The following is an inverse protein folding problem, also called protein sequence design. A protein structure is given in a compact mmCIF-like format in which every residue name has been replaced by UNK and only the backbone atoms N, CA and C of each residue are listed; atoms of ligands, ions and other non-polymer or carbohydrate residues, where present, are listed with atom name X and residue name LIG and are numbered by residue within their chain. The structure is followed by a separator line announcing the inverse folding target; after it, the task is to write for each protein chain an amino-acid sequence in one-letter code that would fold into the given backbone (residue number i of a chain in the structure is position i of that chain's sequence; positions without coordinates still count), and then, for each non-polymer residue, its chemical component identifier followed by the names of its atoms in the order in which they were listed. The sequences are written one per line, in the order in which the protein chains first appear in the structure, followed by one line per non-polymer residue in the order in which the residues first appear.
data_IF_614914013505
#
_entry.id   IF_614914013505
#
_cell.length_a   1.000
_cell.length_b   1.000
_cell.length_c   1.000
_cell.angle_alpha   90.00
_cell.angle_beta   90.00
_cell.angle_gamma   90.00
#
_symmetry.space_group_name_H-M   'P 1'
#
loop_
_entity.id
_entity.type
_entity.pdbx_description
1 polymer ?
#
# COMPACT_ATOMS: atom_id res chain seq x y z
N UNK A 1 -4.40 42.71 -63.43
CA UNK A 1 -4.30 42.12 -62.04
C UNK A 1 -4.28 40.85 -61.51
N UNK A 2 -2.65 40.92 -61.32
CA UNK A 2 -2.38 39.67 -60.46
C UNK A 2 -2.52 39.35 -59.72
N UNK A 3 -3.02 38.44 -58.40
CA UNK A 3 -3.14 38.48 -57.32
C UNK A 3 -1.62 37.15 -57.23
N UNK A 4 -0.34 37.70 -56.64
CA UNK A 4 0.31 36.30 -56.46
C UNK A 4 -0.24 36.01 -54.57
N UNK A 5 -0.55 35.08 -54.69
CA UNK A 5 -0.68 33.61 -53.78
C UNK A 5 0.12 33.30 -53.03
N UNK A 6 0.62 34.17 -51.88
CA UNK A 6 1.47 33.93 -50.77
C UNK A 6 1.60 32.42 -50.50
N UNK A 7 1.78 31.58 -50.59
CA UNK A 7 2.33 29.83 -50.14
C UNK A 7 3.26 30.47 -49.13
N UNK A 8 2.24 30.48 -47.53
CA UNK A 8 3.24 30.08 -46.44
C UNK A 8 3.82 29.07 -46.30
N UNK A 9 5.54 28.87 -46.14
CA UNK A 9 6.13 28.00 -45.86
C UNK A 9 5.78 27.10 -44.65
N UNK A 10 6.20 25.24 -45.06
CA UNK A 10 5.62 24.56 -44.20
C UNK A 10 6.28 24.73 -42.97
N UNK A 11 5.67 24.86 -41.47
CA UNK A 11 5.93 25.20 -40.15
C UNK A 11 6.42 23.25 -39.71
N UNK A 12 7.81 23.48 -39.30
CA UNK A 12 7.77 22.27 -38.32
C UNK A 12 7.92 22.24 -37.03
N UNK A 13 6.94 21.06 -36.44
CA UNK A 13 6.93 21.33 -35.11
C UNK A 13 7.42 20.15 -34.50
N UNK A 14 7.68 20.33 -33.19
CA UNK A 14 8.51 18.65 -31.91
C UNK A 14 6.90 18.54 -31.75
N UNK A 15 6.15 16.73 -31.35
CA UNK A 15 5.37 15.90 -31.23
C UNK A 15 6.04 15.54 -29.80
N UNK A 16 5.39 14.60 -29.07
CA UNK A 16 5.43 13.57 -28.35
C UNK A 16 4.89 12.37 -28.38
N UNK A 17 5.12 11.14 -28.05
CA UNK A 17 4.80 10.38 -28.56
C UNK A 17 3.79 10.13 -27.19
N UNK A 18 2.65 9.38 -27.37
CA UNK A 18 1.63 9.31 -25.79
C UNK A 18 1.64 7.26 -26.15
N UNK A 19 1.76 6.80 -24.59
CA UNK A 19 1.29 5.56 -24.64
C UNK A 19 -0.04 5.33 -24.28
N UNK A 20 -0.12 4.17 -24.79
CA UNK A 20 -1.66 4.03 -24.92
C UNK A 20 -1.74 3.20 -23.95
N UNK A 21 -2.85 2.86 -23.19
CA UNK A 21 -3.41 2.39 -21.80
C UNK A 21 -3.19 0.96 -21.83
N UNK A 22 -3.28 0.26 -23.41
CA UNK A 22 -3.17 -1.19 -23.74
C UNK A 22 -1.84 -1.48 -23.50
N UNK A 23 -0.79 -0.79 -23.66
CA UNK A 23 0.50 -0.94 -23.55
C UNK A 23 1.10 -1.67 -22.43
N UNK A 24 0.89 -0.55 -21.78
CA UNK A 24 0.52 -0.30 -19.96
C UNK A 24 0.72 -1.81 -19.76
N UNK A 25 -0.77 -2.48 -19.83
CA UNK A 25 -1.64 -4.08 -19.78
C UNK A 25 -0.25 -5.07 -20.21
N UNK A 26 -0.03 -4.28 -21.43
CA UNK A 26 0.56 -5.90 -22.08
C UNK A 26 2.14 -5.85 -20.97
N UNK A 27 2.87 -4.54 -21.03
CA UNK A 27 3.89 -4.81 -20.16
C UNK A 27 3.83 -5.61 -18.76
N UNK A 28 2.57 -5.30 -18.40
CA UNK A 28 2.08 -6.28 -17.22
C UNK A 28 2.18 -7.48 -17.37
N UNK A 29 1.50 -7.97 -18.66
CA UNK A 29 0.99 -9.15 -18.47
C UNK A 29 2.23 -9.44 -18.74
N UNK A 30 3.53 -9.55 -19.57
CA UNK A 30 4.44 -9.72 -20.26
C UNK A 30 5.56 -9.56 -19.39
N UNK A 31 5.65 -8.66 -18.43
CA UNK A 31 6.23 -8.51 -17.00
C UNK A 31 6.53 -9.28 -15.81
N UNK A 32 4.81 -9.96 -15.62
CA UNK A 32 4.82 -10.74 -15.14
C UNK A 32 5.47 -11.98 -14.82
N UNK A 33 6.49 -11.94 -14.17
CA UNK A 33 7.28 -13.25 -13.59
C UNK A 33 6.73 -14.21 -13.37
N UNK A 34 6.82 -14.55 -11.82
CA UNK A 34 5.99 -15.72 -11.11
C UNK A 34 5.54 -14.95 -10.02
N UNK A 35 4.86 -15.45 -9.02
CA UNK A 35 3.89 -15.15 -8.00
C UNK A 35 4.89 -15.18 -7.24
N UNK A 36 6.02 -15.75 -6.60
CA UNK A 36 6.66 -15.58 -6.08
C UNK A 36 7.71 -14.25 -6.15
N UNK A 37 8.07 -13.80 -7.24
CA UNK A 37 8.77 -12.73 -7.85
C UNK A 37 7.84 -11.38 -7.69
N UNK A 38 6.19 -11.49 -7.71
CA UNK A 38 5.62 -10.78 -7.45
C UNK A 38 5.63 -9.99 -6.15
N UNK A 39 6.05 -11.11 -5.00
CA UNK A 39 5.99 -11.56 -3.31
C UNK A 39 7.04 -10.33 -3.05
N UNK A 40 8.35 -10.75 -3.96
CA UNK A 40 9.46 -10.38 -3.48
C UNK A 40 9.90 -8.86 -3.91
N UNK A 41 8.75 -7.99 -5.00
CA UNK A 41 8.81 -6.95 -5.05
C UNK A 41 7.78 -5.93 -3.83
N UNK A 42 7.20 -6.86 -3.42
CA UNK A 42 6.70 -6.27 -2.06
C UNK A 42 7.52 -5.72 -0.90
N UNK A 43 8.44 -7.39 -0.75
CA UNK A 43 9.19 -7.51 0.12
C UNK A 43 10.52 -5.95 -0.41
N UNK A 44 10.82 -5.86 -1.12
CA UNK A 44 11.53 -4.64 -1.86
C UNK A 44 10.95 -3.82 -1.45
N UNK A 45 9.74 -3.07 -1.73
CA UNK A 45 9.25 -2.06 -1.50
C UNK A 45 8.89 -1.34 -0.10
N UNK A 46 8.98 -2.65 0.76
CA UNK A 46 9.14 -2.27 1.97
C UNK A 46 10.37 -1.58 2.40
N UNK A 47 11.09 -2.26 2.28
CA UNK A 47 12.83 -2.03 2.34
C UNK A 47 13.39 -0.74 2.32
N UNK A 48 13.19 -0.38 0.77
CA UNK A 48 12.87 0.97 0.30
C UNK A 48 12.27 2.06 0.93
N UNK A 49 10.91 1.59 1.53
CA UNK A 49 10.33 2.40 2.28
C UNK A 49 11.03 2.67 3.84
N UNK A 50 11.92 1.89 4.11
CA UNK A 50 12.67 2.04 5.47
C UNK A 50 11.77 1.15 6.53
N UNK A 51 11.51 -0.14 6.21
CA UNK A 51 10.75 -1.05 7.01
C UNK A 51 12.01 -1.30 7.93
N UNK A 52 12.10 -1.86 8.90
CA UNK A 52 12.69 -2.02 10.15
C UNK A 52 12.04 -3.80 9.85
N UNK A 53 11.41 -4.30 10.38
CA UNK A 53 10.07 -5.51 9.99
C UNK A 53 8.74 -5.57 8.86
N UNK A 54 9.23 -6.81 8.49
CA UNK A 54 8.27 -7.02 7.44
C UNK A 54 7.64 -8.22 7.89
N UNK A 55 6.38 -8.39 8.01
CA UNK A 55 5.91 -9.84 8.10
C UNK A 55 4.71 -10.28 7.01
N UNK A 56 5.15 -11.38 6.72
CA UNK A 56 4.30 -12.33 5.19
C UNK A 56 3.56 -13.08 5.58
N UNK A 57 2.25 -13.30 5.37
CA UNK A 57 1.57 -14.00 6.14
C UNK A 57 0.86 -14.71 4.53
N UNK A 58 0.82 -16.57 4.27
CA UNK A 58 0.52 -17.00 3.05
C UNK A 58 -0.45 -18.13 3.56
N UNK A 59 -1.70 -18.35 2.78
CA UNK A 59 -2.71 -19.32 2.87
C UNK A 59 -2.85 -19.71 1.61
N UNK A 60 -3.93 -20.62 1.40
CA UNK A 60 -4.74 -21.37 -0.04
C UNK A 60 -4.96 -19.95 -0.49
N UNK A 61 -5.61 -18.49 -0.13
CA UNK A 61 -6.60 -17.81 -0.44
C UNK A 61 -5.46 -16.16 -1.58
N UNK A 62 -4.27 -16.74 -0.56
CA UNK A 62 -3.73 -15.50 -0.83
C UNK A 62 -2.09 -15.47 -0.04
N UNK A 63 -2.10 -13.85 -0.08
CA UNK A 63 -1.00 -13.23 0.54
C UNK A 63 -1.47 -12.28 1.23
N UNK A 64 -0.67 -11.75 2.40
CA UNK A 64 -0.65 -10.28 2.92
C UNK A 64 0.81 -9.70 3.36
N UNK A 65 1.21 -8.93 3.05
CA UNK A 65 2.93 -8.24 3.61
C UNK A 65 2.32 -6.97 3.84
N UNK A 66 2.92 -6.97 5.03
CA UNK A 66 2.81 -6.12 6.59
C UNK A 66 3.91 -5.11 6.69
N UNK A 67 4.08 -3.39 6.43
CA UNK A 67 5.81 -3.14 6.95
C UNK A 67 5.22 -2.10 8.11
N UNK A 68 6.56 -2.05 8.43
CA UNK A 68 6.39 -0.71 9.25
C UNK A 68 7.04 0.27 8.61
N UNK A 69 7.09 0.36 7.08
CA UNK A 69 7.93 1.38 6.14
C UNK A 69 6.81 2.68 6.52
N UNK A 70 7.71 4.12 5.53
CA UNK A 70 7.18 4.73 5.66
C UNK A 70 5.37 5.39 5.38
N UNK A 71 5.50 4.43 4.42
CA UNK A 71 3.95 4.31 3.67
C UNK A 71 3.76 5.50 2.55
N UNK A 72 2.29 5.61 1.91
CA UNK A 72 2.22 6.38 1.31
C UNK A 72 2.02 7.53 2.05
N UNK A 73 2.41 8.96 2.43
CA UNK A 73 2.57 10.08 2.98
C UNK A 73 1.28 11.62 2.20
N UNK A 74 0.80 11.34 0.99
CA UNK A 74 0.26 12.33 0.28
C UNK A 74 -0.50 11.45 -1.12
N UNK A 75 -1.45 12.49 -1.52
CA UNK A 75 -2.19 12.35 -2.85
C UNK A 75 -0.72 12.35 -3.75
N UNK A 76 -0.06 13.25 -3.87
CA UNK A 76 0.73 13.72 -5.27
C UNK A 76 2.15 12.61 -4.83
N UNK A 77 2.26 11.81 -4.03
CA UNK A 77 2.66 10.53 -3.97
C UNK A 77 2.61 9.15 -4.19
N UNK A 78 1.39 9.22 -4.16
CA UNK A 78 0.23 7.98 -5.41
C UNK A 78 0.34 8.75 -6.50
N UNK A 79 0.36 9.67 -7.57
CA UNK A 79 0.24 9.99 -8.71
C UNK A 79 1.83 9.63 -9.05
N UNK A 80 2.94 10.35 -8.51
CA UNK A 80 3.83 10.26 -8.95
C UNK A 80 4.56 8.97 -9.02
N UNK A 81 3.96 7.69 -7.71
CA UNK A 81 4.94 6.76 -7.38
C UNK A 81 4.00 5.48 -7.92
N UNK A 82 2.62 5.24 -7.68
CA UNK A 82 1.62 4.49 -7.82
C UNK A 82 0.49 4.55 -8.70
N UNK A 83 0.68 5.74 -9.68
CA UNK A 83 -0.26 5.95 -11.20
C UNK A 83 0.91 6.20 -11.73
N UNK A 84 2.09 6.60 -11.88
CA UNK A 84 3.12 6.85 -12.72
C UNK A 84 3.90 5.57 -13.14
N UNK A 85 3.53 4.76 -14.14
CA UNK A 85 4.67 3.09 -14.42
C UNK A 85 5.83 3.82 -15.45
N UNK A 86 6.81 3.73 -14.48
CA UNK A 86 8.02 4.57 -14.77
C UNK A 86 8.48 5.61 -14.90
N UNK A 87 9.83 6.02 -13.66
CA UNK A 87 9.49 7.10 -13.75
C UNK A 87 11.35 7.64 -13.88
N UNK A 88 11.61 8.95 -14.57
CA UNK A 88 12.73 9.47 -14.83
C UNK A 88 13.79 9.52 -13.25
N UNK A 89 14.67 8.97 -13.59
CA UNK A 89 15.46 8.77 -12.09
C UNK A 89 16.49 9.87 -11.56
N UNK A 90 15.95 11.25 -12.38
CA UNK A 90 17.85 12.03 -12.19
C UNK A 90 16.69 13.07 -11.36
N UNK A 91 17.27 13.37 -10.01
CA UNK A 91 17.17 14.37 -8.53
C UNK A 91 16.31 14.49 -7.40
N UNK A 92 15.96 13.20 -7.55
CA UNK A 92 14.67 12.29 -6.64
C UNK A 92 15.62 12.21 -5.00
N UNK A 93 15.11 12.98 -4.34
CA UNK A 93 15.90 13.13 -2.72
C UNK A 93 15.28 12.03 -2.13
N UNK A 94 14.03 11.66 -2.47
CA UNK A 94 13.19 10.07 -2.02
C UNK A 94 14.07 8.79 -2.34
N UNK A 95 14.35 8.85 -3.58
CA UNK A 95 15.38 7.70 -4.02
C UNK A 95 17.01 7.62 -3.68
N UNK A 96 17.25 8.67 -2.84
CA UNK A 96 18.58 8.72 -2.04
C UNK A 96 18.32 7.55 -0.57
N UNK A 97 18.75 6.93 -0.99
CA UNK A 97 18.49 5.46 0.02
C UNK A 97 17.63 4.33 -0.16
N UNK A 98 16.47 4.18 -1.34
CA UNK A 98 16.32 2.87 -2.44
C UNK A 98 17.79 1.74 -2.50
N UNK A 99 17.51 0.59 -2.23
CA UNK A 99 18.35 -0.42 -2.84
C UNK A 99 17.80 -1.39 -3.69
N UNK A 100 16.39 -1.15 -3.75
CA UNK A 100 15.90 -2.20 -5.33
C UNK A 100 15.38 -1.51 -5.73
N UNK A 101 14.52 -0.82 -5.77
CA UNK A 101 13.50 -0.27 -6.61
C UNK A 101 13.59 0.93 -7.57
N UNK A 102 14.23 0.32 -8.78
CA UNK A 102 14.85 1.22 -9.55
C UNK A 102 13.59 1.85 -11.05
N UNK A 103 13.29 0.97 -11.17
CA UNK A 103 12.64 0.91 -12.74
C UNK A 103 11.11 1.58 -12.54
N UNK A 104 10.48 1.66 -11.43
CA UNK A 104 8.94 2.02 -11.01
C UNK A 104 7.83 1.16 -12.22
N UNK A 105 7.94 -0.39 -12.21
CA UNK A 105 7.34 -0.86 -12.42
C UNK A 105 7.16 -2.25 -12.08
N UNK A 106 7.62 -2.62 -10.36
CA UNK A 106 7.49 -3.74 -9.80
C UNK A 106 5.89 -4.20 -9.81
N UNK A 107 5.55 -3.23 -8.74
CA UNK A 107 4.51 -3.47 -8.21
C UNK A 107 3.16 -3.33 -9.05
N UNK A 108 4.11 -3.49 -10.76
CA UNK A 108 2.79 -4.39 -11.83
C UNK A 108 2.48 -5.88 -11.99
N UNK A 109 3.31 -6.35 -11.43
CA UNK A 109 3.94 -7.72 -11.05
C UNK A 109 2.61 -8.81 -10.86
N UNK A 110 2.51 -7.88 -9.38
CA UNK A 110 1.07 -8.53 -8.33
C UNK A 110 -0.13 -8.21 -9.28
N UNK A 111 -0.71 -7.23 -10.04
CA UNK A 111 -1.62 -7.21 -10.39
C UNK A 111 -2.38 -8.08 -11.49
N UNK A 112 -1.23 -9.10 -12.70
CA UNK A 112 -0.95 -9.91 -12.94
C UNK A 112 -1.94 -10.82 -12.82
N UNK A 113 -1.73 -11.41 -11.29
CA UNK A 113 -1.88 -12.44 -10.74
C UNK A 113 -2.97 -12.67 -9.89
N UNK A 114 -3.35 -10.95 -9.20
CA UNK A 114 -4.42 -11.20 -8.51
C UNK A 114 -5.25 -9.48 -8.09
N UNK A 115 -6.63 -9.63 -7.93
CA UNK A 115 -6.59 -7.69 -6.93
C UNK A 115 -5.65 -7.79 -6.35
N UNK A 116 -5.70 -6.65 -6.02
CA UNK A 116 -5.00 -6.12 -4.67
C UNK A 116 -5.62 -4.81 -3.82
N UNK A 117 -5.21 -5.05 -2.60
CA UNK A 117 -5.24 -3.88 -1.55
C UNK A 117 -4.31 -3.30 -0.83
N UNK A 118 -3.74 -2.06 -1.21
CA UNK A 118 -3.08 -1.41 -0.45
C UNK A 118 -3.95 -1.09 0.65
N UNK A 119 -3.28 -0.88 2.03
CA UNK A 119 -3.84 -0.20 3.25
C UNK A 119 -2.08 1.09 3.93
N UNK A 120 -2.39 1.95 4.00
CA UNK A 120 -1.06 3.20 4.07
C UNK A 120 -1.18 4.29 4.51
N UNK A 121 -1.42 4.36 5.87
CA UNK A 121 -1.61 5.65 6.70
C UNK A 121 -2.77 5.75 6.29
N UNK A 122 -2.92 6.42 5.42
CA UNK A 122 -5.12 6.99 5.92
C UNK A 122 -5.09 6.71 4.09
N UNK A 123 -4.66 5.68 3.26
CA UNK A 123 -5.08 5.67 2.00
C UNK A 123 -5.87 3.93 1.72
N UNK A 124 -6.29 3.85 1.44
CA UNK A 124 -6.85 2.49 0.66
C UNK A 124 -6.72 2.65 -0.81
N UNK A 125 -6.32 1.40 -1.54
CA UNK A 125 -6.07 1.52 -2.91
C UNK A 125 -5.93 -0.34 -3.18
N UNK A 126 -7.46 -0.30 -4.06
CA UNK A 126 -7.78 -1.33 -4.88
C UNK A 126 -7.63 -1.77 -6.46
N UNK A 127 -6.73 -2.28 -6.45
CA UNK A 127 -6.59 -2.89 -7.86
C UNK A 127 -7.13 -4.05 -8.46
N UNK A 128 -7.88 -4.02 -10.01
CA UNK A 128 -7.75 -5.18 -10.05
C UNK A 128 -8.04 -5.09 -11.94
N UNK A 129 -7.18 -4.87 -12.18
CA UNK A 129 -6.34 -4.53 -13.96
C UNK A 129 -8.02 -5.88 -14.71
N UNK A 130 -8.38 -6.59 -14.62
CA UNK A 130 -9.19 -7.45 -14.70
C UNK A 130 -10.30 -6.99 -15.18
N UNK A 131 -11.15 -6.47 -14.00
CA UNK A 131 -12.09 -5.94 -13.56
C UNK A 131 -12.19 -4.05 -14.30
N UNK A 132 -11.46 -3.30 -14.00
CA UNK A 132 -11.44 -2.30 -13.98
C UNK A 132 -10.29 -1.43 -15.06
N UNK A 133 -9.65 -2.28 -15.96
CA UNK A 133 -8.47 -2.08 -16.96
C UNK A 133 -7.50 -1.51 -15.73
N UNK A 134 -6.99 -0.24 -16.04
CA UNK A 134 -5.89 0.82 -15.65
C UNK A 134 -6.32 1.84 -14.22
N UNK A 135 -8.08 1.77 -13.89
CA UNK A 135 -8.27 2.46 -13.14
C UNK A 135 -8.16 1.80 -12.08
N UNK A 136 -8.18 2.26 -10.73
CA UNK A 136 -7.93 1.89 -9.39
C UNK A 136 -8.60 2.81 -8.46
N UNK A 137 -9.18 1.93 -7.07
CA UNK A 137 -10.19 2.94 -6.01
C UNK A 137 -9.43 3.27 -5.22
N UNK A 138 -8.83 4.59 -5.15
CA UNK A 138 -8.64 5.28 -4.16
C UNK A 138 -9.84 6.09 -3.01
N UNK A 139 -9.25 5.83 -1.53
CA UNK A 139 -10.31 6.79 -0.71
C UNK A 139 -9.35 6.78 0.32
N UNK A 140 -9.56 8.20 0.82
CA UNK A 140 -9.06 8.90 2.20
C UNK A 140 -10.17 7.49 3.27
N UNK A 141 -9.37 7.15 4.01
CA UNK A 141 -9.68 6.30 5.12
C UNK A 141 -8.97 7.11 6.47
N UNK A 142 -10.15 7.05 7.57
CA UNK A 142 -9.80 7.12 8.90
C UNK A 142 -9.97 5.65 9.48
N UNK A 143 -9.07 5.38 9.88
CA UNK A 143 -8.73 4.29 10.91
C UNK A 143 -9.85 4.72 11.81
N UNK A 144 -10.38 3.36 12.57
CA UNK A 144 -10.70 3.27 13.69
C UNK A 144 -9.89 4.17 15.14
N UNK A 145 -9.95 4.87 15.60
CA UNK A 145 -9.15 5.48 16.97
C UNK A 145 -9.52 5.32 17.92
N UNK A 146 -9.24 4.85 19.31
CA UNK A 146 -9.98 4.43 20.50
C UNK A 146 -8.77 5.26 21.55
N UNK A 147 -8.94 6.74 21.66
CA UNK A 147 -8.42 7.35 22.88
C UNK A 147 -8.41 6.80 24.16
N UNK A 148 -7.57 6.76 24.82
CA UNK A 148 -7.38 6.62 26.48
C UNK A 148 -6.66 7.29 27.06
N UNK A 149 -7.07 8.29 27.91
CA UNK A 149 -6.16 9.25 28.66
C UNK A 149 -6.35 7.89 30.25
N UNK A 150 -5.53 7.47 30.87
CA UNK A 150 -5.43 6.95 32.34
C UNK A 150 -4.16 7.75 33.33
N UNK A 151 -4.83 7.98 34.56
CA UNK A 151 -4.84 8.40 35.59
C UNK A 151 -3.27 8.01 36.26
N UNK A 152 -2.51 7.13 35.71
CA UNK A 152 -1.17 5.91 36.09
C UNK A 152 -0.86 5.08 35.39
N UNK A 153 -0.23 4.11 35.87
CA UNK A 153 1.25 3.61 34.84
C UNK A 153 -0.26 2.64 34.17
N UNK A 154 0.25 2.52 32.71
CA UNK A 154 -0.09 1.77 31.64
C UNK A 154 -0.05 0.02 32.15
N UNK A 155 -0.85 -0.60 32.94
CA UNK A 155 -0.34 -1.81 33.30
C UNK A 155 -1.37 -2.69 32.68
N UNK A 156 -1.97 -4.42 32.41
CA UNK A 156 -2.17 -5.10 32.32
C UNK A 156 -3.79 -5.00 32.51
N UNK A 157 -4.10 -4.53 33.42
CA UNK A 157 -5.67 -4.57 33.76
C UNK A 157 -6.33 -3.13 33.00
N UNK A 158 -5.44 -2.00 33.18
CA UNK A 158 -5.68 -0.97 31.92
C UNK A 158 -5.72 -1.14 30.66
N UNK A 159 -4.61 -1.83 30.34
CA UNK A 159 -4.65 -2.51 28.95
C UNK A 159 -6.13 -3.30 28.50
N UNK A 160 -6.48 -4.13 29.29
CA UNK A 160 -7.49 -5.47 29.34
C UNK A 160 -8.61 -4.64 29.08
N UNK A 161 -8.84 -3.67 30.09
CA UNK A 161 -10.06 -2.83 30.31
C UNK A 161 -10.31 -1.96 28.79
N UNK A 162 -8.90 -1.17 28.07
CA UNK A 162 -9.19 -0.38 27.10
C UNK A 162 -9.54 -1.25 25.85
N UNK A 163 -8.67 -2.23 25.23
CA UNK A 163 -9.06 -3.24 24.57
C UNK A 163 -10.41 -3.86 24.52
N UNK A 164 -10.96 -4.20 25.77
CA UNK A 164 -12.25 -4.84 25.75
C UNK A 164 -13.65 -3.46 25.61
N UNK A 165 -12.90 -2.57 26.54
CA UNK A 165 -14.13 -1.46 26.46
C UNK A 165 -13.81 -0.03 25.69
N UNK A 166 -12.76 -0.19 25.51
CA UNK A 166 -12.77 1.53 24.60
C UNK A 166 -12.43 0.75 22.68
N UNK A 167 -11.47 -0.08 22.42
CA UNK A 167 -11.12 -0.50 21.49
C UNK A 167 -12.06 -1.59 20.72
N UNK A 168 -12.46 -2.73 21.40
CA UNK A 168 -13.35 -3.71 20.82
C UNK A 168 -14.48 -2.91 20.35
N UNK A 169 -15.31 -1.90 20.56
CA UNK A 169 -16.16 -1.31 20.19
C UNK A 169 -16.15 -0.83 19.20
N UNK A 170 -15.24 -0.11 18.43
CA UNK A 170 -14.48 0.56 17.51
C UNK A 170 -14.11 -0.27 16.28
N UNK A 171 -13.97 -1.60 16.47
CA UNK A 171 -13.97 -2.36 15.74
C UNK A 171 -14.26 -3.30 14.82
N UNK A 172 -14.89 -3.47 13.36
CA UNK A 172 -15.54 -3.91 12.42
C UNK A 172 -14.75 -5.38 12.14
N UNK A 173 -15.25 -6.27 12.05
CA UNK A 173 -14.63 -8.01 11.35
C UNK A 173 -13.99 -7.83 10.72
N UNK A 174 -12.81 -8.22 10.88
CA UNK A 174 -11.77 -8.16 9.98
C UNK A 174 -10.73 -7.13 10.12
N UNK A 175 -10.81 -6.38 11.01
CA UNK A 175 -9.97 -5.71 11.56
C UNK A 175 -8.59 -6.57 12.04
N UNK A 176 -7.42 -6.12 11.48
CA UNK A 176 -6.30 -6.20 12.32
C UNK A 176 -5.58 -5.57 13.33
N UNK A 177 -5.33 -5.68 14.85
CA UNK A 177 -4.89 -4.61 15.54
C UNK A 177 -3.57 -5.47 16.02
N UNK A 178 -2.82 -4.42 16.28
CA UNK A 178 -1.33 -5.23 16.74
C UNK A 178 -1.06 -4.07 17.45
N UNK A 179 -1.00 -4.94 19.30
CA UNK A 179 -1.12 -4.13 20.23
C UNK A 179 0.96 -4.65 21.08
N UNK A 180 1.13 -3.27 20.39
CA UNK A 180 2.59 -3.11 20.83
C UNK A 180 2.67 -2.40 22.23
N UNK A 181 2.59 -2.78 23.43
CA UNK A 181 2.72 -2.82 24.55
C UNK A 181 3.29 -4.01 25.31
N UNK A 182 4.51 -4.60 25.18
CA UNK A 182 4.53 -5.62 25.78
C UNK A 182 4.64 -6.28 27.31
N UNK A 183 4.86 -5.13 28.10
CA UNK A 183 5.13 -4.61 29.42
C UNK A 183 3.83 -4.83 29.79
N UNK A 184 2.26 -4.25 29.38
CA UNK A 184 1.08 -4.37 29.63
C UNK A 184 0.38 -5.61 29.68
N UNK A 185 1.09 -6.55 28.77
CA UNK A 185 0.26 -7.74 27.77
C UNK A 185 1.23 -8.84 28.56
N UNK A 186 0.69 -9.40 29.38
CA UNK A 186 1.19 -10.73 30.01
C UNK A 186 -0.11 -11.55 29.35
N UNK A 187 0.48 -12.87 28.91
CA UNK A 187 -0.02 -13.67 28.16
C UNK A 187 -1.34 -14.80 28.48
N UNK A 188 -1.48 -14.37 30.07
CA UNK A 188 -2.80 -14.52 31.11
C UNK A 188 -3.75 -14.19 30.78
N UNK A 189 -3.93 -12.72 30.90
CA UNK A 189 -4.08 -12.39 30.66
C UNK A 189 -6.07 -12.09 30.01
N UNK A 190 -5.42 -12.16 28.87
CA UNK A 190 -6.46 -12.07 27.49
C UNK A 190 -6.56 -12.95 26.70
N UNK A 191 -6.52 -14.32 27.12
CA UNK A 191 -6.58 -15.97 26.59
C UNK A 191 -8.42 -15.61 27.10
N UNK A 192 -8.88 -15.36 28.06
CA UNK A 192 -9.88 -15.73 28.69
C UNK A 192 -10.93 -14.40 28.68
N UNK A 193 -10.50 -13.16 28.70
CA UNK A 193 -11.01 -12.24 28.65
C UNK A 193 -11.84 -11.40 27.38
N UNK A 194 -11.04 -11.57 26.19
CA UNK A 194 -11.59 -10.92 24.86
C UNK A 194 -13.21 -11.59 24.63
N UNK A 195 -13.69 -10.68 24.13
CA UNK A 195 -15.18 -11.08 23.22
C UNK A 195 -14.49 -12.24 22.32
N UNK A 196 -15.43 -13.09 21.65
CA UNK A 196 -15.35 -14.04 20.60
C UNK A 196 -14.97 -13.56 19.40
N UNK A 197 -15.47 -11.91 19.14
CA UNK A 197 -14.82 -11.44 18.08
C UNK A 197 -13.43 -11.47 17.75
N UNK A 198 -12.52 -11.59 18.80
CA UNK A 198 -11.54 -11.41 18.88
C UNK A 198 -9.96 -12.52 19.28
N UNK A 199 -11.17 -13.32 19.38
CA UNK A 199 -9.86 -14.57 19.88
C UNK A 199 -9.96 -15.74 18.61
N UNK A 200 -10.48 -15.24 17.37
CA UNK A 200 -9.81 -16.27 16.44
C UNK A 200 -8.91 -14.93 15.27
N UNK A 201 -8.10 -14.73 16.07
CA UNK A 201 -6.92 -13.58 15.80
C UNK A 201 -6.06 -12.89 16.35
N UNK A 202 -6.14 -13.20 17.27
CA UNK A 202 -5.26 -12.16 18.53
C UNK A 202 -4.42 -13.36 18.92
N UNK A 203 -2.80 -12.41 18.02
CA UNK A 203 -1.68 -13.23 18.61
C UNK A 203 -0.69 -11.48 19.21
N UNK A 204 -0.36 -12.34 20.37
CA UNK A 204 0.33 -11.92 21.31
C UNK A 204 1.85 -12.05 21.31
N UNK A 205 2.65 -11.50 20.69
CA UNK A 205 4.04 -11.57 20.77
C UNK A 205 5.01 -11.85 21.57
#
# INVERSE_FOLDING_TARGET
MSSASSQSAPSTHTRKFIVSPAIIRNLIERQAGTLEKALMENVMNAIDAGATRVHVTLDRHGYTVDDDGRGFESNDQIEQYFETFGFEHEGDALQAGRTYGTFGIGRGQQWHWASTVYRSRHFSMAVDIRARGLDYLLEEVQWPVAPVISEGSVNGDVSLWYVRELLCPTLTPGQVVILDNRSAHHRGAYSHALPPVLQPGFQLD
#
